data_IF_495960975957
#
_entry.id   IF_495960975957
#
_cell.length_a   1.000
_cell.length_b   1.000
_cell.length_c   1.000
_cell.angle_alpha   90.00
_cell.angle_beta   90.00
_cell.angle_gamma   90.00
#
_symmetry.space_group_name_H-M   'P 1'
#
loop_
_entity.id
_entity.type
_entity.pdbx_description
1 polymer ?
#
# COMPACT_ATOMS: atom_id res chain seq x y z
N UNK A 1 1.25 0.09 -17.01
CA UNK A 1 2.60 -0.09 -16.51
C UNK A 1 2.60 0.47 -15.08
N UNK A 2 2.94 -0.60 -13.95
CA UNK A 2 2.86 -0.77 -12.67
C UNK A 2 4.51 -0.81 -12.17
N UNK A 3 4.85 0.34 -11.54
CA UNK A 3 6.38 0.67 -11.92
C UNK A 3 6.54 0.36 -9.48
N UNK A 4 7.22 -0.95 -9.53
CA UNK A 4 7.28 -1.05 -7.79
C UNK A 4 9.06 0.13 -7.31
N UNK A 5 8.96 0.83 -6.41
CA UNK A 5 10.29 1.87 -6.12
C UNK A 5 10.11 1.50 -4.80
N UNK A 6 11.72 1.16 -4.64
CA UNK A 6 12.31 1.11 -3.05
C UNK A 6 12.27 2.03 -2.12
N UNK A 7 12.21 1.49 -1.00
CA UNK A 7 12.84 2.48 0.42
C UNK A 7 13.97 2.37 0.58
N UNK A 8 14.22 4.03 0.67
CA UNK A 8 15.46 4.00 1.06
C UNK A 8 15.88 3.16 2.84
N UNK A 9 17.27 2.96 3.02
CA UNK A 9 17.38 2.12 4.01
C UNK A 9 18.04 2.13 5.38
N UNK A 10 16.99 2.07 6.30
CA UNK A 10 17.50 1.98 7.42
C UNK A 10 17.17 0.45 8.17
N UNK A 11 17.54 -0.71 6.97
CA UNK A 11 17.58 -2.02 6.66
C UNK A 11 18.00 -2.89 6.98
N UNK A 12 18.80 -2.35 8.60
CA UNK A 12 19.51 -3.68 8.91
C UNK A 12 18.89 -4.39 10.43
N UNK A 13 17.58 -3.65 10.84
CA UNK A 13 16.90 -4.31 11.90
C UNK A 13 15.41 -4.42 12.03
N UNK A 14 14.94 -4.28 11.16
CA UNK A 14 13.33 -4.35 10.95
C UNK A 14 13.18 -5.80 10.89
N UNK A 15 12.19 -6.06 11.79
CA UNK A 15 11.46 -7.78 11.50
C UNK A 15 10.46 -7.39 10.48
N UNK A 16 10.04 -6.40 9.88
CA UNK A 16 9.41 -6.27 8.93
C UNK A 16 9.75 -6.77 7.42
N UNK A 17 11.28 -6.34 7.50
CA UNK A 17 12.07 -6.52 6.39
C UNK A 17 12.45 -5.49 5.36
N UNK A 18 12.21 -5.61 3.75
CA UNK A 18 11.78 -4.50 2.83
C UNK A 18 10.81 -4.69 2.29
N UNK A 19 9.99 -3.63 3.26
CA UNK A 19 8.92 -3.13 2.83
C UNK A 19 8.60 -2.57 1.11
N UNK A 20 7.83 -2.64 0.50
CA UNK A 20 7.30 -2.11 -0.63
C UNK A 20 6.27 -1.49 -1.00
N UNK A 21 5.69 -0.81 -1.96
CA UNK A 21 4.70 -0.28 -2.21
C UNK A 21 4.07 -0.46 -3.81
N UNK A 22 2.84 -0.63 -4.65
CA UNK A 22 2.56 -0.97 -5.67
C UNK A 22 1.20 -0.68 -5.99
N UNK A 23 1.39 0.86 -6.52
CA UNK A 23 0.04 1.33 -6.87
C UNK A 23 -0.72 0.97 -8.29
N UNK A 24 -2.05 0.65 -8.36
CA UNK A 24 -2.66 0.60 -9.62
C UNK A 24 -4.04 1.17 -9.57
N UNK A 25 -4.67 1.34 -10.66
CA UNK A 25 -6.11 1.59 -10.73
C UNK A 25 -7.32 0.56 -10.86
N UNK A 26 -8.22 0.34 -10.25
CA UNK A 26 -9.02 -0.41 -10.92
C UNK A 26 -9.47 -0.37 -12.14
N UNK A 27 -10.14 -1.06 -12.96
CA UNK A 27 -10.81 -1.31 -14.19
C UNK A 27 -11.80 0.04 -13.69
N UNK A 28 -11.47 1.32 -14.65
CA UNK A 28 -12.59 2.34 -15.11
C UNK A 28 -13.86 2.15 -16.03
N UNK A 29 -14.73 2.72 -15.26
CA UNK A 29 -15.88 2.87 -16.38
C UNK A 29 -16.65 4.03 -16.88
N UNK A 30 -17.18 4.19 -17.69
CA UNK A 30 -17.35 5.31 -18.63
C UNK A 30 -17.89 6.31 -17.73
N UNK A 31 -18.14 6.39 -16.44
CA UNK A 31 -18.95 7.04 -15.23
C UNK A 31 -18.02 7.55 -13.96
N UNK A 32 -16.93 6.89 -13.90
CA UNK A 32 -16.12 5.94 -12.85
C UNK A 32 -14.74 6.30 -13.21
N UNK A 33 -13.81 6.83 -13.24
CA UNK A 33 -12.65 6.89 -13.32
C UNK A 33 -11.70 5.71 -12.86
N UNK A 34 -12.19 4.99 -11.75
CA UNK A 34 -11.83 3.71 -11.20
C UNK A 34 -11.06 4.31 -9.78
N UNK A 35 -11.05 3.29 -8.71
CA UNK A 35 -10.54 3.10 -7.80
C UNK A 35 -9.55 3.41 -7.61
N UNK A 36 -8.15 4.80 -6.92
CA UNK A 36 -6.48 4.22 -7.01
C UNK A 36 -6.58 3.63 -5.73
N UNK A 37 -6.35 2.50 -5.97
CA UNK A 37 -5.15 1.44 -4.94
C UNK A 37 -3.74 1.40 -5.28
N UNK A 38 -3.18 1.63 -3.45
CA UNK A 38 -1.94 1.08 -3.05
C UNK A 38 -2.35 0.06 -2.54
N UNK A 39 -0.78 -0.86 -2.36
CA UNK A 39 -0.82 -1.96 -1.94
C UNK A 39 0.68 -1.60 -1.18
N UNK A 40 1.14 -2.47 0.25
CA UNK A 40 1.98 -2.21 0.85
C UNK A 40 2.39 -3.66 1.04
N UNK A 41 2.96 -4.24 0.64
CA UNK A 41 3.67 -5.31 1.12
C UNK A 41 5.27 -5.85 1.68
N UNK A 42 5.66 -7.12 2.34
CA UNK A 42 6.70 -6.66 2.60
C UNK A 42 7.50 -8.17 1.56
N UNK A 43 8.94 -8.29 1.69
CA UNK A 43 9.55 -9.28 0.61
C UNK A 43 9.34 -10.87 1.69
N UNK A 44 9.73 -10.60 3.18
CA UNK A 44 9.68 -11.60 3.87
C UNK A 44 10.74 -11.71 4.01
N UNK A 45 11.80 -10.70 3.40
CA UNK A 45 13.60 -10.66 3.65
C UNK A 45 13.69 -10.38 5.12
N UNK A 46 12.93 -10.13 6.24
CA UNK A 46 13.41 -9.86 7.59
C UNK A 46 14.16 -10.53 8.06
N UNK A 47 14.83 -9.77 9.04
CA UNK A 47 15.66 -10.67 10.03
C UNK A 47 15.51 -12.01 10.77
N UNK A 48 14.34 -11.97 11.60
CA UNK A 48 13.58 -13.20 11.65
C UNK A 48 12.29 -13.99 10.66
N UNK A 49 12.86 -14.33 9.16
CA UNK A 49 12.15 -14.64 8.50
C UNK A 49 11.04 -14.34 8.27
N UNK A 50 9.85 -14.66 6.83
CA UNK A 50 9.09 -14.62 6.55
C UNK A 50 7.47 -14.61 7.42
N UNK A 51 7.66 -15.83 8.66
CA UNK A 51 6.60 -15.83 9.76
C UNK A 51 6.38 -14.92 10.73
N UNK A 52 8.38 -14.19 11.15
CA UNK A 52 8.59 -13.34 12.15
C UNK A 52 8.21 -11.25 11.62
N UNK A 53 8.28 -11.31 10.17
CA UNK A 53 7.79 -10.49 9.17
C UNK A 53 6.31 -10.24 9.17
N UNK A 54 5.50 -11.33 9.10
CA UNK A 54 3.82 -11.29 9.39
C UNK A 54 3.64 -10.99 10.24
N UNK A 55 4.18 -11.85 11.81
CA UNK A 55 3.17 -11.13 13.00
C UNK A 55 3.89 -9.88 13.64
N UNK A 56 5.27 -9.31 13.22
CA UNK A 56 5.50 -7.42 13.06
C UNK A 56 4.36 -6.69 12.34
N UNK A 57 4.18 -7.29 10.57
CA UNK A 57 3.48 -6.86 10.31
C UNK A 57 1.79 -6.55 11.03
N UNK A 58 1.66 -7.69 11.24
CA UNK A 58 -0.08 -8.00 12.28
C UNK A 58 -0.10 -7.02 13.58
N UNK A 59 0.99 -7.08 14.28
CA UNK A 59 0.60 -6.05 15.22
C UNK A 59 1.28 -4.39 14.75
N UNK A 60 1.79 -3.91 13.74
CA UNK A 60 1.90 -2.80 13.44
C UNK A 60 0.18 -2.39 13.02
N UNK A 61 0.02 -2.98 12.52
CA UNK A 61 -1.84 -2.79 11.89
C UNK A 61 -2.69 -2.54 13.36
N UNK A 62 -2.63 -3.43 13.92
CA UNK A 62 -3.51 -3.18 15.66
C UNK A 62 -2.71 -1.93 15.96
N UNK A 63 -1.31 -1.54 16.01
CA UNK A 63 -1.31 -0.27 16.67
C UNK A 63 -1.85 0.75 15.74
N UNK A 64 -1.99 0.78 14.19
CA UNK A 64 -2.90 0.98 13.57
C UNK A 64 -4.49 1.53 13.71
N UNK A 65 -4.74 0.75 14.80
CA UNK A 65 -6.05 0.24 14.83
C UNK A 65 -6.80 0.04 13.80
N UNK A 66 -5.74 -0.91 12.43
CA UNK A 66 -6.08 -1.50 11.92
C UNK A 66 -6.40 -3.03 11.98
N UNK A 67 -7.87 -3.82 11.63
CA UNK A 67 -8.04 -5.54 11.92
C UNK A 67 -7.55 -5.68 10.67
N UNK A 68 -6.65 -6.76 11.08
CA UNK A 68 -7.05 -7.80 9.39
C UNK A 68 -8.26 -8.47 9.11
N UNK A 69 -8.58 -8.57 7.78
CA UNK A 69 -10.09 -9.55 7.76
C UNK A 69 -10.71 -9.09 8.20
N UNK A 70 -11.09 -7.81 8.64
CA UNK A 70 -11.88 -6.81 9.01
C UNK A 70 -12.47 -6.13 8.07
N UNK A 71 -13.60 -5.06 8.51
CA UNK A 71 -14.62 -4.16 7.69
C UNK A 71 -12.88 -3.05 7.25
N UNK A 72 -13.19 -2.13 6.08
CA UNK A 72 -12.88 -1.25 5.76
C UNK A 72 -12.91 -0.09 6.51
N UNK A 73 -11.83 0.48 7.16
CA UNK A 73 -11.41 1.68 7.77
C UNK A 73 -11.22 3.32 7.52
N UNK A 74 -12.03 3.68 7.48
CA UNK A 74 -11.83 5.89 6.66
C UNK A 74 -11.00 5.98 7.96
N UNK A 75 -9.56 6.11 7.21
CA UNK A 75 -8.63 6.94 8.00
C UNK A 75 -8.80 8.57 7.68
N UNK A 76 -9.65 9.00 6.83
CA UNK A 76 -10.06 11.06 6.56
C UNK A 76 -10.90 11.18 7.62
N UNK A 77 -11.82 10.49 8.36
CA UNK A 77 -12.39 10.57 9.83
C UNK A 77 -11.73 10.58 11.27
N UNK A 78 -10.68 9.91 11.30
CA UNK A 78 -10.31 9.71 12.44
C UNK A 78 -9.26 10.63 12.37
N UNK A 79 -8.76 11.57 13.31
CA UNK A 79 -7.80 12.65 13.18
C UNK A 79 -6.43 11.96 14.14
N UNK A 80 -7.00 10.45 14.61
CA UNK A 80 -5.66 9.93 15.57
C UNK A 80 -4.91 9.09 15.15
N UNK A 81 -5.02 9.09 13.66
CA UNK A 81 -4.08 8.35 12.72
C UNK A 81 -3.53 9.03 11.83
N UNK A 82 -1.91 8.84 12.35
CA UNK A 82 -0.89 10.02 11.51
C UNK A 82 -0.43 8.84 10.63
N UNK A 83 -1.30 8.69 9.60
CA UNK A 83 -1.28 8.35 8.19
C UNK A 83 -1.68 9.50 6.85
N UNK A 84 -1.19 9.62 6.22
CA UNK A 84 -0.96 9.90 5.08
C UNK A 84 -0.75 9.96 3.39
N UNK A 85 -0.96 10.42 2.60
CA UNK A 85 -1.02 10.46 1.15
C UNK A 85 -1.09 11.43 0.34
N UNK A 86 0.32 11.66 0.27
CA UNK A 86 0.41 13.02 -0.80
C UNK A 86 0.89 12.78 -2.10
N UNK A 87 -0.30 13.27 -2.77
CA UNK A 87 0.22 13.10 -4.62
C UNK A 87 0.56 14.22 -5.22
N UNK A 88 1.35 13.83 -5.71
CA UNK A 88 1.94 15.43 -6.36
C UNK A 88 2.90 14.97 -7.89
N UNK A 89 3.17 15.29 -8.35
CA UNK A 89 3.87 15.36 -10.09
C UNK A 89 4.13 13.65 -10.35
N UNK A 90 2.97 12.81 -10.47
CA UNK A 90 3.12 11.53 -10.76
C UNK A 90 3.43 10.76 -9.82
N UNK A 91 3.62 11.37 -8.62
CA UNK A 91 4.24 10.39 -7.01
C UNK A 91 3.31 10.78 -6.16
N UNK A 92 3.50 9.13 -5.80
CA UNK A 92 2.58 9.33 -4.43
C UNK A 92 3.24 9.11 -3.49
N UNK A 93 3.58 9.65 -1.84
CA UNK A 93 3.87 9.64 -0.95
C UNK A 93 3.25 9.41 0.32
N UNK A 94 3.71 7.91 0.49
CA UNK A 94 2.77 6.95 1.59
C UNK A 94 3.93 7.24 2.91
N UNK A 95 3.42 7.93 4.01
CA UNK A 95 3.90 8.35 5.39
C UNK A 95 3.00 7.22 6.46
N UNK A 96 3.15 6.54 6.54
CA UNK A 96 3.15 5.80 8.23
C UNK A 96 4.04 5.65 8.94
N UNK A 97 3.30 5.48 10.78
CA UNK A 97 4.45 5.68 11.44
C UNK A 97 5.85 4.28 11.25
N UNK A 98 5.55 3.74 11.07
CA UNK A 98 6.83 2.60 10.83
C UNK A 98 7.24 2.69 9.36
N UNK A 99 6.60 3.67 8.41
CA UNK A 99 7.32 3.32 6.97
C UNK A 99 7.30 5.03 6.25
N UNK A 100 7.62 5.11 5.60
CA UNK A 100 7.83 5.90 4.53
C UNK A 100 8.20 5.58 3.34
N UNK A 101 7.14 5.40 1.88
CA UNK A 101 7.76 4.81 1.13
C UNK A 101 6.87 6.36 -0.02
N UNK A 102 8.28 6.47 -1.53
CA UNK A 102 7.70 7.31 -2.19
C UNK A 102 7.44 6.02 -3.82
N UNK A 103 6.68 6.26 -4.74
CA UNK A 103 6.47 5.02 -5.72
C UNK A 103 6.24 6.83 -6.71
N UNK A 104 6.34 6.01 -8.51
CA UNK A 104 5.76 6.68 -9.09
C UNK A 104 4.20 6.18 -9.35
N UNK A 105 3.19 6.93 -9.52
CA UNK A 105 2.15 6.71 -9.80
C UNK A 105 1.18 6.95 -11.54
N UNK A 106 0.70 6.28 -12.16
CA UNK A 106 0.55 6.52 -13.34
C UNK A 106 -0.46 8.07 -13.66
N UNK A 107 -0.54 8.26 -14.64
CA UNK A 107 -1.14 9.55 -14.66
C UNK A 107 -2.78 9.85 -14.21
N UNK A 108 -3.44 8.15 -14.76
CA UNK A 108 -4.99 7.90 -14.66
C UNK A 108 -5.04 7.87 -13.07
N UNK A 109 -4.01 7.35 -12.45
CA UNK A 109 -4.05 7.14 -11.17
C UNK A 109 -4.64 7.99 -10.05
N UNK A 110 -3.10 9.51 -10.33
CA UNK A 110 -3.50 10.76 -9.94
C UNK A 110 -4.74 11.20 -10.46
N UNK A 111 -5.29 11.41 -11.55
CA UNK A 111 -6.62 11.94 -11.71
C UNK A 111 -7.49 11.04 -11.05
N UNK A 112 -7.75 9.85 -10.81
CA UNK A 112 -8.60 9.29 -10.06
C UNK A 112 -8.09 9.81 -8.62
N UNK A 113 -7.27 9.88 -7.91
CA UNK A 113 -7.14 10.03 -6.11
C UNK A 113 -7.53 11.51 -6.36
N UNK A 114 -7.47 12.08 -7.19
CA UNK A 114 -7.98 13.76 -6.98
C UNK A 114 -9.39 13.51 -7.07
N UNK A 115 -9.81 13.05 -8.68
CA UNK A 115 -11.43 13.18 -8.54
C UNK A 115 -11.81 12.44 -6.93
N UNK A 116 -11.50 11.68 -6.78
CA UNK A 116 -12.12 10.80 -5.16
C UNK A 116 -11.72 12.04 -3.61
N UNK A 117 -10.69 12.28 -3.66
CA UNK A 117 -10.08 13.19 -3.09
C UNK A 117 -9.60 11.85 -1.57
N UNK A 118 -9.50 10.47 -2.15
CA UNK A 118 -8.87 9.70 -1.11
C UNK A 118 -8.66 8.24 -2.17
N UNK A 119 -7.38 7.66 -1.46
CA UNK A 119 -7.10 6.23 -1.88
C UNK A 119 -7.22 4.76 -1.52
N UNK A 120 -7.51 4.25 -2.06
CA UNK A 120 -7.89 2.52 -1.18
C UNK A 120 -6.18 2.28 -0.53
N UNK A 121 -5.84 1.99 0.88
CA UNK A 121 -4.90 1.21 1.01
C UNK A 121 -4.88 -0.19 1.27
N UNK A 122 -4.47 -1.19 0.79
CA UNK A 122 -4.16 -2.52 1.13
C UNK A 122 -2.49 -2.77 1.78
N UNK A 123 -2.63 -3.28 3.05
CA UNK A 123 -1.68 -3.80 3.56
C UNK A 123 -1.55 -5.49 3.93
N UNK A 124 -0.93 -5.79 2.93
CA UNK A 124 -0.73 -7.20 3.11
C UNK A 124 0.02 -7.88 4.11
N UNK A 125 -0.53 -8.68 5.06
CA UNK A 125 0.42 -9.27 5.82
C UNK A 125 0.84 -10.29 5.30
N UNK A 126 0.70 -11.02 3.99
CA UNK A 126 1.64 -11.95 3.64
C UNK A 126 2.77 -11.09 2.78
N UNK A 127 3.73 -12.37 3.01
CA UNK A 127 4.63 -11.93 2.16
C UNK A 127 4.87 -11.97 1.03
N UNK A 128 5.72 -10.69 -0.29
CA UNK A 128 5.58 -11.58 -1.41
C UNK A 128 6.59 -11.07 -2.09
N UNK A 129 7.58 -12.45 -1.95
CA UNK A 129 9.51 -12.31 -2.33
C UNK A 129 9.37 -12.26 -3.71
N UNK A 130 8.39 -12.39 -5.04
CA UNK A 130 8.75 -12.34 -6.13
C UNK A 130 8.38 -11.26 -6.55
N UNK A 131 7.53 -10.02 -6.14
CA UNK A 131 7.10 -8.77 -6.50
C UNK A 131 8.83 -8.21 -5.45
N UNK A 132 9.55 -7.80 -6.35
CA UNK A 132 11.03 -7.36 -6.02
C UNK A 132 11.06 -5.83 -6.04
N UNK A 133 10.90 -5.17 -5.72
CA UNK A 133 11.09 -3.72 -6.27
C UNK A 133 12.67 -3.20 -6.91
N UNK A 134 11.72 -2.23 -7.86
CA UNK A 134 12.69 -2.20 -9.40
C UNK A 134 12.12 -3.26 -9.98
N UNK A 135 11.70 -4.15 -10.09
CA UNK A 135 11.26 -4.30 -11.53
C UNK A 135 9.54 -4.58 -11.18
N UNK A 136 8.89 -4.28 -12.56
CA UNK A 136 7.96 -4.21 -13.29
C UNK A 136 7.22 -5.89 -13.01
N UNK A 137 5.90 -5.17 -11.67
CA UNK A 137 4.85 -6.57 -11.66
C UNK A 137 4.16 -6.94 -12.81
N UNK A 138 3.80 -7.55 -13.07
CA UNK A 138 2.85 -8.24 -14.65
C UNK A 138 1.57 -7.84 -13.48
N UNK A 139 0.43 -7.00 -14.94
CA UNK A 139 -0.91 -7.08 -13.95
C UNK A 139 -1.35 -8.25 -13.58
N UNK A 140 -1.33 -8.96 -14.33
CA UNK A 140 -1.40 -10.50 -13.83
C UNK A 140 -0.94 -11.69 -12.94
N UNK A 141 -0.13 -10.62 -12.89
CA UNK A 141 0.82 -11.70 -11.19
C UNK A 141 0.11 -10.49 -10.08
N UNK A 142 0.02 -9.68 -10.10
CA UNK A 142 -0.74 -8.66 -9.14
C UNK A 142 -2.09 -8.77 -9.24
N UNK A 143 -2.83 -9.30 -10.09
CA UNK A 143 -4.40 -9.73 -10.11
C UNK A 143 -4.35 -11.14 -9.10
N UNK A 144 -2.74 -12.21 -9.72
CA UNK A 144 -3.41 -13.26 -9.08
C UNK A 144 -2.73 -13.45 -7.65
N UNK A 145 -1.80 -12.85 -7.02
CA UNK A 145 -1.84 -12.11 -5.60
C UNK A 145 -3.48 -11.91 -4.91
N UNK A 146 -4.09 -10.44 -5.18
CA UNK A 146 -4.45 -9.95 -4.36
C UNK A 146 -6.14 -11.16 -4.64
N UNK A 147 -6.39 -11.82 -5.75
CA UNK A 147 -7.05 -12.88 -5.90
C UNK A 147 -7.28 -14.11 -5.32
N UNK A 148 -5.95 -14.21 -4.83
CA UNK A 148 -5.30 -15.27 -4.16
C UNK A 148 -6.05 -15.65 -2.77
N UNK A 149 -6.75 -16.74 -2.83
CA UNK A 149 -7.37 -17.16 -1.57
C UNK A 149 -6.34 -17.01 -0.10
N UNK A 150 -7.46 -16.33 0.68
CA UNK A 150 -6.84 -15.82 1.96
C UNK A 150 -5.69 -14.59 1.90
N UNK A 151 -6.01 -13.49 0.62
CA UNK A 151 -5.58 -12.59 0.27
C UNK A 151 -6.50 -11.50 1.46
N UNK A 152 -7.72 -11.20 1.27
CA UNK A 152 -8.44 -10.66 1.91
C UNK A 152 -8.61 -10.63 3.25
N UNK A 153 -8.65 -12.16 3.94
CA UNK A 153 -8.69 -12.24 5.10
C UNK A 153 -7.32 -11.91 6.01
N UNK A 154 -6.17 -12.20 5.03
CA UNK A 154 -4.38 -11.77 5.25
C UNK A 154 -4.33 -10.54 4.93
N UNK A 155 -5.14 -9.79 5.19
CA UNK A 155 -4.97 -8.11 4.39
C UNK A 155 -5.96 -7.05 5.31
N UNK A 156 -5.30 -6.12 5.39
CA UNK A 156 -6.15 -5.06 5.93
C UNK A 156 -6.08 -3.80 5.28
N UNK A 157 -7.72 -3.23 5.11
CA UNK A 157 -8.13 -2.25 4.43
C UNK A 157 -8.40 -1.23 5.04
N UNK A 158 -7.93 -0.12 4.45
CA UNK A 158 -8.25 1.32 4.82
C UNK A 158 -8.38 2.68 3.37
N UNK A 159 -9.25 3.74 3.63
CA UNK A 159 -9.00 4.70 3.07
C UNK A 159 -8.06 5.60 3.34
N UNK A 160 -7.61 6.51 2.51
CA UNK A 160 -6.61 7.55 2.98
C UNK A 160 -7.13 8.81 2.53
N UNK A 161 -6.80 9.71 3.11
CA UNK A 161 -7.14 11.35 2.33
C UNK A 161 -6.34 11.58 1.74
N UNK A 162 -6.37 11.83 0.38
CA UNK A 162 -5.23 12.69 -0.34
C UNK A 162 -5.10 13.92 -0.33
N UNK A 163 -3.59 14.49 0.13
CA UNK A 163 -3.47 15.69 0.18
C UNK A 163 -2.74 16.05 -1.07
N UNK A 164 -2.61 17.14 -1.37
CA UNK A 164 -2.29 17.62 -2.53
C UNK A 164 -1.12 18.89 -1.81
N UNK A 165 0.00 19.42 -2.62
CA UNK A 165 1.07 20.31 -2.07
C UNK A 165 -0.08 21.59 -3.19
N UNK A 166 -0.50 22.27 -1.83
CA UNK A 166 -1.61 23.85 -2.50
C UNK A 166 -0.18 24.30 -3.01
N UNK A 167 -0.62 24.99 -4.23
CA UNK A 167 1.02 25.90 -4.62
C UNK A 167 -0.75 27.00 -5.08
#
# INVERSE_FOLDING_TARGET
>A
MTSSTAVFPDSRRSPLGTLTVIPWCSEPTADDPGDPLLMVYSLGDGAGGPEAGQAAMRAQLEQLGLSVGKHLVDLGSDRRFSASLLVEAERAVLTLPFMRAQCPVPPEWQYAAYAKGQAYLILAVRPWPQAVPGRAVPPEELRAFVSGEGFLEGSAHCLLPVLRVRT
#
